data_IF_202777694108
#
_entry.id   IF_202777694108
#
_cell.length_a   1.000
_cell.length_b   1.000
_cell.length_c   1.000
_cell.angle_alpha   90.00
_cell.angle_beta   90.00
_cell.angle_gamma   90.00
#
_symmetry.space_group_name_H-M   'P 1'
#
loop_
_entity.id
_entity.type
_entity.pdbx_description
1 polymer ?
#
# COMPACT_ATOMS: atom_id res chain seq x y z
N UNK A 1 -7.08 3.67 9.49
CA UNK A 1 -6.76 4.72 8.96
C UNK A 1 -6.00 5.72 9.79
N UNK A 2 -5.15 6.44 9.60
CA UNK A 2 -3.92 6.66 10.63
C UNK A 2 -3.66 8.52 10.30
N UNK A 3 -3.60 9.18 10.97
CA UNK A 3 -3.16 10.74 10.20
C UNK A 3 -2.47 10.64 10.82
N UNK A 4 -1.51 11.11 10.66
CA UNK A 4 0.17 11.20 11.09
C UNK A 4 1.26 12.25 10.54
N UNK A 5 1.72 13.25 11.19
CA UNK A 5 2.87 14.34 10.33
C UNK A 5 4.09 12.86 10.32
N UNK A 6 4.95 13.14 9.20
CA UNK A 6 6.05 12.70 8.78
C UNK A 6 6.75 12.40 9.64
N UNK A 7 7.78 10.78 9.87
CA UNK A 7 8.63 10.31 10.65
C UNK A 7 8.90 8.79 10.61
N UNK A 8 9.81 8.41 10.94
CA UNK A 8 10.25 6.73 10.60
C UNK A 8 9.31 5.91 11.70
N UNK A 9 8.31 6.54 12.41
CA UNK A 9 7.09 5.75 12.97
C UNK A 9 6.27 4.99 11.99
N UNK A 10 5.76 6.22 10.73
CA UNK A 10 4.48 5.97 10.31
C UNK A 10 5.12 4.69 9.35
N UNK A 11 6.52 4.72 8.86
CA UNK A 11 6.40 3.63 8.02
C UNK A 11 6.64 2.11 8.76
N UNK A 12 7.04 2.06 9.91
CA UNK A 12 6.70 0.90 10.67
C UNK A 12 5.28 0.85 11.18
N UNK A 13 4.47 1.52 11.44
CA UNK A 13 3.02 1.13 11.55
C UNK A 13 2.40 0.76 10.51
N UNK A 14 2.73 0.81 8.88
CA UNK A 14 2.02 -0.53 8.10
C UNK A 14 3.25 -1.37 7.36
N UNK A 15 4.57 -1.48 8.08
CA UNK A 15 5.39 -2.13 7.70
C UNK A 15 5.04 -3.28 9.02
N UNK A 16 5.06 -3.19 9.83
CA UNK A 16 5.37 -4.50 10.80
C UNK A 16 4.13 -5.37 10.82
N UNK A 17 2.79 -4.98 10.30
CA UNK A 17 1.84 -5.10 10.29
C UNK A 17 1.49 -6.44 8.86
N UNK A 18 2.52 -5.96 7.95
CA UNK A 18 2.59 -6.45 6.73
C UNK A 18 3.03 -7.54 6.64
N UNK A 19 4.81 -7.15 7.38
CA UNK A 19 5.50 -8.46 7.33
C UNK A 19 5.40 -9.26 8.54
N UNK A 20 4.78 -9.15 9.39
CA UNK A 20 3.62 -10.33 10.71
C UNK A 20 2.91 -10.95 10.13
N UNK A 21 2.34 -10.38 8.91
CA UNK A 21 0.72 -11.16 8.52
C UNK A 21 1.34 -12.38 7.40
N UNK A 22 2.20 -11.78 6.75
CA UNK A 22 3.30 -12.04 5.59
C UNK A 22 3.95 -13.62 6.36
N UNK A 23 4.52 -13.47 7.17
CA UNK A 23 4.80 -14.40 8.30
C UNK A 23 4.39 -15.44 8.07
N UNK A 24 3.67 -14.89 9.09
CA UNK A 24 2.09 -15.98 9.68
C UNK A 24 1.75 -16.71 8.46
N UNK A 25 1.19 -15.92 7.92
CA UNK A 25 0.56 -16.61 6.68
C UNK A 25 1.03 -17.35 5.70
N UNK A 26 2.90 -17.47 5.22
CA UNK A 26 3.78 -18.22 4.44
C UNK A 26 4.15 -19.47 5.73
N UNK A 27 4.43 -19.16 7.01
CA UNK A 27 4.83 -20.51 7.60
C UNK A 27 6.59 -20.46 7.74
N UNK A 28 6.97 -19.78 6.88
CA UNK A 28 8.49 -18.86 7.05
C UNK A 28 8.82 -19.14 5.55
N UNK A 29 8.48 -18.28 4.96
CA UNK A 29 8.83 -17.35 3.65
C UNK A 29 8.35 -17.99 2.98
N UNK A 30 8.49 -17.24 1.54
CA UNK A 30 8.08 -17.52 -0.11
C UNK A 30 9.39 -18.18 -0.73
N UNK A 31 9.25 -19.11 -1.12
CA UNK A 31 10.39 -19.89 -1.81
C UNK A 31 10.98 -18.99 -3.19
N UNK A 32 12.27 -19.27 -3.73
CA UNK A 32 12.24 -18.54 -4.85
C UNK A 32 11.42 -18.32 -6.21
N UNK A 33 11.17 -17.57 -6.65
CA UNK A 33 10.11 -17.51 -7.95
C UNK A 33 10.93 -18.50 -8.76
N UNK A 34 9.75 -19.33 -9.80
CA UNK A 34 10.13 -20.28 -10.68
C UNK A 34 11.06 -19.44 -11.44
N UNK A 35 12.05 -20.43 -12.18
CA UNK A 35 12.80 -19.65 -12.78
C UNK A 35 12.19 -19.55 -14.68
N UNK A 36 12.42 -18.48 -15.24
CA UNK A 36 12.02 -18.29 -16.07
C UNK A 36 10.35 -17.04 -16.24
N UNK A 37 10.04 -17.02 -14.75
CA UNK A 37 9.10 -16.21 -14.30
C UNK A 37 9.22 -14.81 -15.13
N UNK A 38 8.21 -14.18 -16.07
CA UNK A 38 8.48 -12.88 -16.20
C UNK A 38 7.52 -11.94 -15.61
N UNK A 39 6.36 -12.57 -14.67
CA UNK A 39 5.45 -12.11 -14.58
C UNK A 39 5.55 -11.97 -13.04
N UNK A 40 5.69 -10.46 -11.86
CA UNK A 40 5.96 -10.67 -10.83
C UNK A 40 4.25 -10.47 -9.88
N UNK A 41 4.36 -11.21 -8.67
CA UNK A 41 3.06 -11.35 -7.87
C UNK A 41 3.81 -10.90 -6.69
N UNK A 42 3.55 -9.62 -6.18
CA UNK A 42 3.43 -9.70 -4.63
C UNK A 42 2.01 -9.68 -3.67
N UNK A 43 2.58 -10.15 -2.82
CA UNK A 43 1.94 -9.98 -1.72
C UNK A 43 1.55 -8.47 -0.97
N UNK A 44 2.08 -7.92 -0.69
CA UNK A 44 1.67 -6.57 -0.18
C UNK A 44 1.89 -5.64 -0.71
N UNK A 45 1.98 -4.32 -1.43
CA UNK A 45 1.31 -3.01 -2.36
C UNK A 45 1.62 -1.90 -1.16
N UNK A 46 2.48 -1.20 -1.25
CA UNK A 46 2.64 0.18 -0.41
C UNK A 46 2.65 1.54 -2.10
N UNK A 47 1.93 2.23 -1.83
CA UNK A 47 1.48 3.18 -2.66
C UNK A 47 2.16 4.19 -2.12
N UNK A 48 2.91 5.12 -2.60
CA UNK A 48 3.76 6.24 -1.68
C UNK A 48 3.86 7.42 -3.05
N UNK A 49 4.12 8.82 -3.05
CA UNK A 49 3.33 9.98 -4.04
C UNK A 49 4.95 10.10 -4.67
N UNK A 50 6.04 10.47 -4.41
CA UNK A 50 7.35 10.57 -4.70
C UNK A 50 8.41 9.34 -4.89
N UNK A 51 9.44 9.40 -5.62
CA UNK A 51 10.22 8.54 -5.84
C UNK A 51 11.17 9.11 -4.47
N UNK A 52 11.44 9.78 -3.79
CA UNK A 52 12.25 10.10 -2.41
C UNK A 52 11.59 8.95 -1.26
N UNK A 53 10.11 9.48 -1.12
CA UNK A 53 9.29 8.33 -0.13
C UNK A 53 9.17 6.79 -0.47
N UNK A 54 9.44 6.86 -1.49
CA UNK A 54 9.26 5.45 -2.03
C UNK A 54 10.74 4.73 -1.62
N UNK A 55 11.98 5.24 -1.90
CA UNK A 55 13.15 4.84 -1.58
C UNK A 55 12.71 4.75 0.16
N UNK A 56 12.73 5.58 0.63
CA UNK A 56 12.67 5.73 1.93
C UNK A 56 12.27 4.47 2.81
N UNK A 57 11.05 4.38 1.98
CA UNK A 57 10.05 3.41 2.78
C UNK A 57 10.79 1.83 1.88
N UNK A 58 11.15 1.72 1.01
CA UNK A 58 12.31 0.29 0.66
C UNK A 58 12.81 0.25 1.50
N UNK A 59 14.01 1.65 1.82
CA UNK A 59 15.41 0.96 2.40
C UNK A 59 14.63 0.60 4.14
N UNK A 60 13.55 1.51 4.65
CA UNK A 60 12.95 1.43 6.42
C UNK A 60 12.79 -0.39 5.68
N UNK A 61 12.15 -0.47 5.03
CA UNK A 61 11.52 -2.02 5.42
C UNK A 61 12.38 -3.07 4.47
N UNK A 62 13.60 -2.85 4.03
CA UNK A 62 14.43 -3.99 3.72
C UNK A 62 15.15 -4.19 5.59
N UNK A 63 15.56 -2.90 6.16
CA UNK A 63 15.54 -3.24 7.09
C UNK A 63 15.24 -4.28 8.05
N UNK A 64 13.55 -4.16 8.36
CA UNK A 64 12.73 -4.40 9.19
C UNK A 64 12.29 -5.98 8.86
N UNK A 65 12.62 -5.93 7.31
CA UNK A 65 12.29 -7.75 7.08
C UNK A 65 13.86 -8.57 6.53
N UNK A 66 14.84 -7.83 7.18
CA UNK A 66 16.12 -8.29 7.34
C UNK A 66 15.86 -10.18 8.43
N UNK A 67 16.64 -11.14 7.40
CA UNK A 67 16.16 -12.37 8.16
C UNK A 67 14.87 -13.21 7.94
N UNK A 68 14.34 -12.22 7.71
CA UNK A 68 12.31 -13.13 7.12
C UNK A 68 12.31 -13.48 6.22
N UNK A 69 13.56 -13.82 5.39
CA UNK A 69 13.43 -14.07 4.09
C UNK A 69 12.29 -13.30 2.79
N UNK A 70 11.47 -12.34 3.24
CA UNK A 70 10.85 -11.26 2.21
C UNK A 70 12.03 -10.32 1.59
N UNK A 71 11.26 -10.28 0.57
CA UNK A 71 11.99 -9.48 -0.64
C UNK A 71 11.11 -8.50 -0.47
N UNK A 72 11.20 -7.00 -0.07
CA UNK A 72 11.21 -5.06 -0.28
C UNK A 72 11.60 -4.81 -1.31
N UNK A 73 10.71 -4.59 -2.66
CA UNK A 73 11.28 -4.27 -3.96
C UNK A 73 10.34 -2.39 -4.07
N UNK A 74 11.34 -1.92 -4.96
CA UNK A 74 10.92 -0.91 -5.16
C UNK A 74 10.84 -0.14 -6.50
N UNK A 75 9.57 0.19 -7.42
CA UNK A 75 9.57 1.20 -8.55
C UNK A 75 8.88 2.54 -8.31
N UNK A 76 9.54 3.61 -9.45
CA UNK A 76 9.03 4.88 -9.13
C UNK A 76 9.55 5.02 -10.22
N UNK A 77 8.76 6.83 -10.85
CA UNK A 77 9.19 7.32 -12.16
C UNK A 77 10.10 8.51 -12.02
N UNK A 78 10.50 8.72 -13.71
CA UNK A 78 11.50 9.87 -13.33
C UNK A 78 13.20 8.61 -13.63
N UNK A 79 13.18 7.08 -13.21
CA UNK A 79 13.99 6.32 -13.91
C UNK A 79 13.91 5.43 -14.54
N UNK A 80 14.93 5.02 -15.64
CA UNK A 80 14.79 4.03 -15.94
C UNK A 80 14.09 2.37 -15.68
N UNK A 81 12.97 1.97 -16.26
CA UNK A 81 12.29 1.11 -16.22
C UNK A 81 13.08 -0.02 -15.84
N UNK A 82 13.59 -0.35 -17.13
CA UNK A 82 14.42 -1.99 -17.23
C UNK A 82 15.20 -2.29 -15.89
N UNK A 83 15.64 -1.78 -15.35
CA UNK A 83 16.34 -2.17 -14.17
C UNK A 83 15.32 -2.54 -12.73
N UNK A 84 14.92 -1.46 -12.48
CA UNK A 84 13.38 -1.95 -11.88
C UNK A 84 12.79 -3.22 -12.14
N UNK A 85 12.54 -2.93 -13.52
CA UNK A 85 11.87 -4.73 -13.43
C UNK A 85 12.58 -5.77 -13.19
N UNK A 86 13.90 -5.84 -13.59
CA UNK A 86 14.42 -7.08 -13.15
C UNK A 86 14.85 -7.30 -12.26
N UNK A 87 14.98 -6.51 -11.13
CA UNK A 87 14.85 -6.24 -9.66
C UNK A 87 13.33 -7.02 -9.24
N UNK A 88 12.17 -6.80 -9.58
CA UNK A 88 11.30 -7.17 -9.53
C UNK A 88 10.68 -8.97 -9.85
N UNK A 89 11.53 -8.97 -10.94
CA UNK A 89 11.49 -10.22 -11.63
C UNK A 89 12.17 -11.04 -11.05
N UNK A 90 13.61 -10.97 -10.16
CA UNK A 90 14.25 -11.69 -9.32
C UNK A 90 13.36 -12.30 -7.82
N UNK A 91 11.92 -11.34 -7.95
CA UNK A 91 11.49 -12.01 -6.60
C UNK A 91 11.31 -10.47 -5.60
N UNK A 92 9.42 -10.31 -5.38
CA UNK A 92 8.78 -9.20 -4.94
C UNK A 92 7.86 -9.84 -4.40
N UNK A 93 7.86 -9.51 -2.84
CA UNK A 93 7.31 -10.43 -1.74
C UNK A 93 6.30 -8.39 -1.26
N UNK A 94 6.98 -7.27 -0.93
CA UNK A 94 6.39 -6.21 -0.78
C UNK A 94 6.90 -5.37 -1.72
N UNK A 95 5.98 -4.79 -2.70
CA UNK A 95 6.12 -3.73 -3.45
C UNK A 95 6.01 -2.22 -3.16
N UNK A 96 6.43 -1.29 -3.05
CA UNK A 96 6.87 0.01 -3.27
C UNK A 96 6.88 0.82 -4.13
N UNK A 97 5.75 0.80 -4.30
CA UNK A 97 5.74 1.78 -6.05
C UNK A 97 4.85 3.45 -5.86
N UNK A 98 5.28 4.37 -6.77
CA UNK A 98 4.89 5.51 -7.25
C UNK A 98 3.72 4.84 -8.26
N UNK A 99 2.30 5.15 -8.07
CA UNK A 99 1.47 5.14 -9.13
C UNK A 99 1.60 4.84 -10.32
N UNK A 100 1.78 6.21 -10.97
CA UNK A 100 2.41 6.20 -12.32
C UNK A 100 3.23 4.85 -13.08
N UNK A 101 4.38 4.80 -12.64
CA UNK A 101 5.82 3.84 -12.47
C UNK A 101 4.67 2.12 -12.31
N UNK A 102 3.93 1.84 -11.24
CA UNK A 102 3.14 0.77 -11.04
C UNK A 102 1.84 0.68 -12.16
N UNK A 103 1.19 1.60 -12.79
CA UNK A 103 0.20 1.38 -13.91
C UNK A 103 1.35 1.12 -14.96
N UNK A 104 2.29 1.93 -15.60
CA UNK A 104 3.01 1.15 -16.55
C UNK A 104 3.55 -0.27 -16.77
N UNK A 105 3.83 -0.80 -15.27
CA UNK A 105 4.47 -2.01 -15.39
C UNK A 105 3.19 -3.11 -15.14
N UNK A 106 2.06 -2.96 -14.31
CA UNK A 106 0.76 -3.39 -14.93
C UNK A 106 0.79 -3.87 -16.53
N UNK A 107 0.62 -2.43 -17.09
CA UNK A 107 0.18 -2.49 -18.80
C UNK A 107 1.06 -3.23 -19.26
N UNK A 108 2.38 -3.26 -19.63
CA UNK A 108 2.97 -4.45 -20.04
C UNK A 108 3.33 -5.38 -19.55
N UNK A 109 2.01 -6.16 -18.59
CA UNK A 109 2.24 -7.38 -17.99
C UNK A 109 2.89 -8.17 -17.38
N UNK A 110 4.13 -7.24 -16.67
CA UNK A 110 5.25 -7.67 -15.67
C UNK A 110 4.44 -7.59 -14.81
N UNK A 111 3.72 -7.21 -13.74
CA UNK A 111 3.09 -7.46 -12.45
C UNK A 111 1.64 -7.72 -12.69
N UNK A 112 1.06 -8.68 -11.02
CA UNK A 112 0.19 -8.78 -11.21
C UNK A 112 0.01 -8.79 -9.82
N UNK A 113 -1.38 -7.87 -9.84
CA UNK A 113 -2.00 -7.74 -7.99
C UNK A 113 -3.09 -8.78 -7.27
N UNK A 114 -3.26 -9.84 -8.23
CA UNK A 114 -4.40 -11.03 -7.97
C UNK A 114 -3.85 -11.74 -6.44
N UNK A 115 -2.11 -11.14 -5.78
CA UNK A 115 -1.72 -11.94 -5.04
C UNK A 115 -1.64 -11.06 -3.23
N UNK A 116 -2.06 -9.44 -4.03
CA UNK A 116 -1.82 -8.59 -2.63
C UNK A 116 -3.14 -8.94 -1.83
N UNK A 117 -2.49 -9.10 -0.58
CA UNK A 117 -2.81 -9.38 1.10
C UNK A 117 -3.00 -8.06 1.77
N UNK A 118 -2.35 -7.68 1.65
CA UNK A 118 -2.07 -5.95 2.17
C UNK A 118 -1.55 -4.67 0.88
N UNK A 119 -2.50 -3.48 1.19
CA UNK A 119 -2.44 -2.78 0.51
C UNK A 119 -2.17 -1.58 1.76
N UNK A 120 -1.31 -0.13 1.40
CA UNK A 120 -0.85 0.42 1.98
C UNK A 120 -0.73 1.88 1.36
N UNK A 121 -1.41 2.96 1.73
CA UNK A 121 -1.28 4.30 0.59
C UNK A 121 -0.47 5.09 2.05
N UNK A 122 0.03 5.91 1.67
CA UNK A 122 1.08 6.31 2.29
C UNK A 122 0.98 7.54 1.68
N UNK A 123 1.07 8.73 2.46
CA UNK A 123 0.61 10.24 2.33
C UNK A 123 -0.51 10.81 0.73
N UNK A 124 -1.64 9.79 1.05
CA UNK A 124 -2.95 9.86 0.69
C UNK A 124 -3.58 11.22 -0.08
N UNK A 125 -3.25 12.12 0.99
CA UNK A 125 -3.65 13.43 0.64
C UNK A 125 -2.76 13.82 -0.75
N UNK A 126 -1.56 13.95 -0.46
CA UNK A 126 -0.57 14.39 -1.26
C UNK A 126 -0.12 13.27 -2.68
N UNK A 127 -0.55 12.58 -2.86
CA UNK A 127 -1.36 11.65 -3.94
C UNK A 127 -2.55 12.46 -4.97
N UNK A 128 -3.62 12.95 -4.39
CA UNK A 128 -4.58 13.53 -4.40
C UNK A 128 -4.00 14.72 -5.07
N UNK A 129 -3.16 16.05 -4.23
CA UNK A 129 -2.77 17.08 -4.23
C UNK A 129 -1.90 17.09 -6.10
N UNK A 130 -1.12 15.82 -6.34
CA UNK A 130 -0.36 15.53 -7.41
C UNK A 130 -0.84 14.67 -8.63
N UNK A 131 -2.09 14.73 -8.31
CA UNK A 131 -3.32 14.07 -9.57
C UNK A 131 -3.20 12.94 -9.56
N UNK A 132 -3.12 11.90 -8.70
CA UNK A 132 -2.62 10.80 -9.18
C UNK A 132 -4.04 9.67 -8.85
N UNK A 133 -5.19 10.78 -8.63
CA UNK A 133 -6.20 9.82 -8.29
C UNK A 133 -6.57 8.96 -9.18
N UNK A 134 -7.03 9.28 -10.38
CA UNK A 134 -7.17 8.25 -11.51
C UNK A 134 -6.22 6.95 -11.56
N UNK A 135 -5.21 7.37 -11.40
CA UNK A 135 -4.01 5.62 -11.43
C UNK A 135 -4.35 5.14 -10.06
N UNK A 136 -4.61 5.43 -8.78
CA UNK A 136 -4.81 4.73 -7.83
C UNK A 136 -6.27 4.02 -7.59
N UNK A 137 -7.27 4.70 -7.94
CA UNK A 137 -8.42 4.43 -8.57
C UNK A 137 -7.96 2.54 -9.24
N UNK A 138 -7.48 3.18 -11.09
CA UNK A 138 -7.35 2.31 -11.67
C UNK A 138 -6.52 0.65 -10.81
N UNK A 139 -5.68 1.14 -10.10
CA UNK A 139 -4.83 0.16 -9.40
C UNK A 139 -5.53 -0.60 -8.48
N UNK A 140 -6.36 -0.24 -7.46
CA UNK A 140 -7.10 -0.42 -6.65
C UNK A 140 -8.45 -1.13 -7.50
N UNK A 141 -8.86 -0.87 -8.02
CA UNK A 141 -10.95 -0.87 -8.48
C UNK A 141 -10.71 -1.45 -9.91
N UNK A 142 -9.75 -1.77 -10.79
CA UNK A 142 -9.94 -2.25 -12.07
C UNK A 142 -8.70 -3.08 -12.50
N UNK A 143 -7.29 -3.10 -11.68
CA UNK A 143 -6.94 -3.99 -11.88
C UNK A 143 -6.89 -5.42 -11.18
N UNK A 144 -6.43 -6.51 -11.41
CA UNK A 144 -6.44 -8.04 -10.64
C UNK A 144 -6.53 -7.78 -9.33
N UNK A 145 -6.23 -6.86 -8.43
CA UNK A 145 -6.65 -6.98 -6.95
C UNK A 145 -7.25 -7.58 -6.61
N UNK A 146 -7.41 -7.98 -5.28
CA UNK A 146 -8.84 -8.62 -4.41
C UNK A 146 -9.44 -7.56 -3.95
N UNK A 147 -10.43 -7.66 -4.17
CA UNK A 147 -11.57 -7.02 -3.57
C UNK A 147 -11.14 -6.28 -2.15
N UNK A 148 -11.90 -4.97 -2.20
CA UNK A 148 -12.23 -4.51 -0.21
C UNK A 148 -13.15 -5.73 0.16
N UNK A 149 -12.67 -5.89 1.56
CA UNK A 149 -12.75 -6.67 2.41
C UNK A 149 -11.76 -8.33 2.08
N UNK A 150 -11.55 -8.88 1.25
CA UNK A 150 -10.56 -9.83 0.54
C UNK A 150 -8.98 -9.39 0.77
N UNK A 151 -8.83 -7.85 1.39
CA UNK A 151 -7.20 -7.85 1.66
C UNK A 151 -7.64 -6.69 2.70
N UNK A 152 -6.55 -6.80 3.51
CA UNK A 152 -5.77 -5.44 4.66
C UNK A 152 -5.58 -4.60 4.09
N UNK A 153 -6.61 -3.10 3.79
CA UNK A 153 -6.11 -1.91 3.31
C UNK A 153 -5.78 -0.72 4.59
N UNK A 154 -4.46 -0.38 4.57
CA UNK A 154 -4.37 0.93 5.20
C UNK A 154 -4.29 1.76 4.57
N UNK A 155 -4.43 3.06 5.03
CA UNK A 155 -4.79 4.49 4.42
C UNK A 155 -3.77 5.62 5.30
N UNK A 156 -2.90 6.58 5.19
CA UNK A 156 -2.59 6.75 6.20
C UNK A 156 -2.59 8.70 5.16
N UNK A 157 -2.87 9.68 6.03
CA UNK A 157 -2.71 11.13 5.38
C UNK A 157 -2.77 12.31 6.32
N UNK A 158 -1.59 13.22 5.99
CA UNK A 158 -1.38 14.34 7.00
C UNK A 158 -3.38 14.96 7.36
N UNK A 159 -4.17 14.76 6.66
CA UNK A 159 -5.61 15.99 6.15
C UNK A 159 -6.43 15.14 5.79
N UNK A 160 -7.47 15.55 6.25
CA UNK A 160 -8.62 14.14 5.66
C UNK A 160 -9.95 14.95 5.25
N UNK A 161 -9.45 15.96 3.98
CA UNK A 161 -10.62 16.58 3.08
C UNK A 161 -11.83 14.91 2.73
N UNK A 162 -12.91 15.81 2.08
CA UNK A 162 -14.22 15.14 1.57
C UNK A 162 -13.32 14.25 0.38
N UNK A 163 -12.38 14.43 -0.51
CA UNK A 163 -11.94 13.18 -1.20
C UNK A 163 -10.90 12.10 -0.39
N UNK A 164 -10.39 12.82 0.63
CA UNK A 164 -9.74 11.15 0.95
C UNK A 164 -10.81 10.32 1.93
N UNK A 165 -12.15 11.28 2.34
CA UNK A 165 -13.27 10.87 3.49
C UNK A 165 -14.00 9.66 2.03
N UNK A 166 -13.98 9.81 1.20
CA UNK A 166 -14.77 9.26 -0.49
C UNK A 166 -13.36 8.07 -0.71
N UNK A 167 -12.26 8.39 -0.62
CA UNK A 167 -11.16 7.17 -0.62
C UNK A 167 -11.26 6.41 0.22
N UNK A 168 -11.71 6.82 1.97
CA UNK A 168 -11.47 5.80 2.36
C UNK A 168 -12.28 4.98 2.89
N UNK A 169 -13.84 5.44 2.51
CA UNK A 169 -15.13 4.35 2.02
C UNK A 169 -15.30 3.70 0.80
N UNK A 170 -14.36 3.99 -0.42
CA UNK A 170 -14.24 3.17 -1.04
C UNK A 170 -13.17 1.42 -0.86
N UNK A 171 -12.20 2.52 -0.39
CA UNK A 171 -11.13 1.41 -0.13
C UNK A 171 -11.00 0.20 0.87
N UNK A 172 -11.59 0.78 2.06
CA UNK A 172 -11.38 0.45 3.47
C UNK A 172 -12.82 -0.62 3.90
N UNK A 173 -12.78 -1.55 4.70
CA UNK A 173 -13.83 -2.09 5.45
C UNK A 173 -13.99 -2.21 6.32
N UNK A 174 -14.91 -2.07 7.23
CA UNK A 174 -14.88 -2.25 8.74
C UNK A 174 -13.56 -1.73 9.12
N UNK A 175 -13.29 -0.35 9.27
CA UNK A 175 -11.76 0.58 8.92
C UNK A 175 -11.89 0.99 10.46
N UNK A 176 -11.38 0.95 11.09
CA UNK A 176 -10.65 1.86 12.54
C UNK A 176 -9.77 3.19 12.27
N UNK A 177 -10.85 4.18 12.28
CA UNK A 177 -10.06 5.32 12.37
C UNK A 177 -9.51 6.13 13.52
N UNK A 178 -7.83 6.22 13.28
CA UNK A 178 -7.63 7.21 14.20
C UNK A 178 -6.94 8.64 14.03
N UNK A 179 -6.71 9.22 14.33
CA UNK A 179 -5.99 10.48 14.50
C UNK A 179 -5.14 10.77 15.44
N UNK A 180 -3.91 11.30 15.11
CA UNK A 180 -2.74 11.12 15.99
C UNK A 180 -2.87 12.76 16.05
N UNK A 181 -2.99 13.63 16.73
CA UNK A 181 -2.60 14.90 16.81
C UNK A 181 -2.37 15.34 17.94
N UNK A 182 -1.70 16.83 18.11
CA UNK A 182 -1.77 17.79 19.75
C UNK A 182 -3.10 17.54 20.08
N UNK A 183 -3.17 17.42 21.21
CA UNK A 183 -4.03 17.68 22.21
C UNK A 183 -4.80 19.17 22.54
N UNK A 184 -5.83 19.27 21.32
CA UNK A 184 -6.40 20.65 21.67
C UNK A 184 -6.79 20.96 20.26
N UNK A 185 -7.11 20.49 19.10
CA UNK A 185 -7.42 21.01 17.81
C UNK A 185 -8.78 20.11 18.07
N UNK A 186 -9.88 20.62 18.23
CA UNK A 186 -11.06 19.93 18.11
C UNK A 186 -11.40 19.51 16.48
N UNK A 187 -11.26 18.07 16.51
CA UNK A 187 -12.16 17.32 15.31
C UNK A 187 -13.10 16.73 16.00
N UNK A 188 -14.28 17.25 15.27
CA UNK A 188 -15.32 16.81 15.11
C UNK A 188 -15.67 15.37 14.86
N UNK A 189 -15.71 14.61 16.10
CA UNK A 189 -15.96 13.59 15.66
C UNK A 189 -17.03 12.79 14.69
N UNK A 190 -17.03 12.41 13.99
CA UNK A 190 -17.88 11.76 12.74
C UNK A 190 -17.96 10.47 13.96
N UNK A 191 -19.53 10.69 14.46
CA UNK A 191 -20.24 9.26 14.71
C UNK A 191 -20.20 8.44 13.80
N UNK A 192 -19.53 7.30 14.27
CA UNK A 192 -20.28 6.23 13.09
C UNK A 192 -21.37 5.50 13.48
N UNK A 193 -22.28 5.79 12.48
CA UNK A 193 -23.57 4.89 12.31
C UNK A 193 -23.25 3.45 12.14
N UNK A 194 -23.68 3.27 13.59
CA UNK A 194 -24.42 1.80 12.82
C UNK A 194 -25.24 1.26 12.25
N UNK A 195 -25.79 1.04 10.98
CA UNK A 195 -26.23 0.31 10.28
C UNK A 195 -26.67 -0.90 10.97
N UNK A 196 -27.44 -1.33 12.13
CA UNK A 196 -28.33 -2.20 12.37
C UNK A 196 -29.01 -2.37 11.27
N UNK A 197 -28.78 -3.27 10.21
CA UNK A 197 -30.35 -3.79 9.69
C UNK A 197 -30.97 -4.95 10.31
N UNK A 198 -32.14 -4.78 11.43
CA UNK A 198 -33.03 -5.95 11.61
C UNK A 198 -33.85 -6.05 10.55
N UNK A 199 -33.96 -7.29 10.48
CA UNK A 199 -34.66 -8.14 9.30
C UNK A 199 -35.93 -8.27 9.94
N UNK A 200 -37.00 -7.36 9.96
CA UNK A 200 -38.67 -8.05 10.01
C UNK A 200 -39.07 -8.55 8.34
#
# INVERSE_FOLDING_TARGET
MSCAQTGAGKTAAFMFPIIGGLLESLGGGRGPPPRGMRKAYPLALVLSPTRELALQIHEEGRKFAYQTGLRPTVCYGGAQAGPQLREIERGCDILVASPGRLVDFLERGRLSLSEVRYLALDEADRMLDMGFEPQIRRIVEQEDMPRTGDRQTMLFSATFPKEIQRMAADFLHNYIFLAVGRVGSSTDLIETEEHTSELQ
#
